data_IF_727728936819
#
_entry.id   IF_727728936819
#
_cell.length_a   1.000
_cell.length_b   1.000
_cell.length_c   1.000
_cell.angle_alpha   90.00
_cell.angle_beta   90.00
_cell.angle_gamma   90.00
#
_symmetry.space_group_name_H-M   'P 1'
#
loop_
_entity.id
_entity.type
_entity.pdbx_description
1 polymer ?
#
# COMPACT_ATOMS: atom_id res chain seq x y z
N UNK A 1 27.16 -0.01 18.04
CA UNK A 1 25.73 -0.87 18.20
C UNK A 1 25.59 -0.46 16.83
N UNK A 2 25.16 -2.04 16.48
CA UNK A 2 25.37 -1.83 14.53
C UNK A 2 23.70 -2.57 14.42
N UNK A 3 22.93 -1.90 13.35
CA UNK A 3 21.67 -1.83 13.22
C UNK A 3 21.45 -2.91 12.52
N UNK A 4 20.37 -3.41 12.01
CA UNK A 4 19.85 -4.92 11.19
C UNK A 4 20.24 -4.55 9.24
N UNK A 5 20.23 -3.76 8.94
CA UNK A 5 20.59 -3.14 7.81
C UNK A 5 22.31 -3.23 7.74
N UNK A 6 23.30 -2.66 9.21
CA UNK A 6 24.68 -3.11 8.82
C UNK A 6 25.09 -4.37 9.03
N UNK A 7 24.72 -5.30 9.27
CA UNK A 7 24.93 -6.48 10.11
C UNK A 7 24.30 -7.63 8.91
N UNK A 8 24.48 -7.56 7.89
CA UNK A 8 24.22 -9.13 7.08
C UNK A 8 22.96 -8.70 6.98
N UNK A 9 22.13 -8.12 6.09
CA UNK A 9 20.82 -8.75 5.48
C UNK A 9 21.12 -10.12 4.49
N UNK A 10 21.79 -9.63 3.73
CA UNK A 10 21.95 -11.08 3.08
C UNK A 10 22.27 -12.14 3.36
N UNK A 11 22.66 -12.52 4.73
CA UNK A 11 22.66 -14.06 5.11
C UNK A 11 21.63 -13.65 6.15
N UNK A 12 20.39 -13.04 6.04
CA UNK A 12 19.33 -13.83 7.35
C UNK A 12 18.89 -14.94 6.54
N UNK A 13 18.87 -15.58 7.93
CA UNK A 13 17.67 -17.18 7.64
C UNK A 13 16.62 -16.47 7.71
N UNK A 14 15.60 -16.65 6.57
CA UNK A 14 14.55 -16.30 6.19
C UNK A 14 13.58 -17.70 6.16
N UNK A 15 12.54 -17.79 7.42
CA UNK A 15 11.40 -18.93 6.45
C UNK A 15 10.50 -19.16 5.43
N UNK A 16 10.17 -20.61 4.95
CA UNK A 16 9.27 -20.75 3.64
C UNK A 16 8.15 -19.81 3.59
N UNK A 17 7.10 -19.42 4.78
CA UNK A 17 6.46 -18.54 4.77
C UNK A 17 6.97 -16.87 4.02
N UNK A 18 7.59 -16.46 4.53
CA UNK A 18 8.21 -15.48 3.85
C UNK A 18 8.59 -15.51 2.54
N UNK A 19 9.48 -16.56 2.15
CA UNK A 19 9.59 -16.84 0.56
C UNK A 19 8.28 -17.08 0.00
N UNK A 20 7.60 -17.47 0.45
CA UNK A 20 5.99 -17.90 -0.48
C UNK A 20 5.22 -16.23 -0.26
N UNK A 21 5.15 -15.07 0.42
CA UNK A 21 4.66 -14.39 0.66
C UNK A 21 5.29 -13.13 -0.59
N UNK A 22 6.76 -13.18 -0.59
CA UNK A 22 7.75 -12.68 -0.95
C UNK A 22 7.40 -12.98 -2.47
N UNK A 23 6.98 -14.10 -2.98
CA UNK A 23 6.64 -14.98 -4.58
C UNK A 23 5.14 -14.03 -4.79
N UNK A 24 4.35 -14.25 -3.88
CA UNK A 24 3.12 -13.99 -4.36
C UNK A 24 2.78 -12.23 -4.44
N UNK A 25 3.64 -11.31 -3.85
CA UNK A 25 3.93 -9.80 -4.12
C UNK A 25 4.37 -9.32 -5.11
N UNK A 26 5.52 -10.35 -5.41
CA UNK A 26 6.34 -9.99 -6.88
C UNK A 26 4.70 -10.41 -8.03
N UNK A 27 4.43 -11.68 -7.91
CA UNK A 27 3.22 -12.04 -8.58
C UNK A 27 2.23 -10.92 -9.19
N UNK A 28 2.13 -10.14 -8.16
CA UNK A 28 0.71 -9.06 -7.77
C UNK A 28 1.44 -7.56 -8.32
N UNK A 29 2.84 -7.89 -8.07
CA UNK A 29 4.04 -6.48 -8.71
C UNK A 29 3.56 -6.36 -10.76
N UNK A 30 3.43 -7.84 -10.68
CA UNK A 30 4.08 -7.98 -11.69
C UNK A 30 2.24 -7.91 -12.21
N UNK A 31 1.38 -8.09 -11.68
CA UNK A 31 0.45 -7.74 -12.43
C UNK A 31 -0.43 -6.32 -12.39
N UNK A 32 0.23 -5.55 -11.85
CA UNK A 32 0.34 -4.01 -11.57
C UNK A 32 0.20 -3.19 -12.92
N UNK A 33 0.78 -3.81 -13.64
CA UNK A 33 0.40 -3.12 -15.21
C UNK A 33 -1.01 -3.58 -15.52
N UNK A 34 -1.89 -4.18 -15.42
CA UNK A 34 -3.64 -4.78 -15.36
C UNK A 34 -4.01 -3.81 -14.78
N UNK A 35 -3.33 -3.53 -13.20
CA UNK A 35 -4.27 -1.86 -12.87
C UNK A 35 -4.14 -0.46 -13.47
N UNK A 36 -3.00 -0.56 -13.90
CA UNK A 36 -2.56 0.73 -14.55
C UNK A 36 -3.83 1.01 -15.79
N UNK A 37 -4.24 0.08 -16.55
CA UNK A 37 -4.83 0.47 -17.45
C UNK A 37 -6.47 0.59 -16.87
N UNK A 38 -6.61 0.81 -15.96
CA UNK A 38 -8.23 0.95 -15.41
C UNK A 38 -8.11 2.98 -15.93
N UNK A 39 -9.12 2.77 -15.69
CA UNK A 39 -9.67 4.16 -15.73
C UNK A 39 -9.22 5.28 -14.51
N UNK A 40 -8.80 6.17 -15.04
CA UNK A 40 -7.94 7.13 -14.35
C UNK A 40 -9.46 7.93 -13.46
N UNK A 41 -10.29 8.06 -13.39
CA UNK A 41 -11.36 8.25 -11.82
C UNK A 41 -11.62 7.31 -11.23
N UNK A 42 -11.53 5.96 -11.51
CA UNK A 42 -11.16 4.71 -10.62
C UNK A 42 -10.06 4.68 -9.89
N UNK A 43 -8.79 5.20 -10.46
CA UNK A 43 -7.27 5.56 -10.02
C UNK A 43 -7.51 6.57 -8.73
N UNK A 44 -8.39 7.54 -9.00
CA UNK A 44 -8.06 8.72 -8.35
C UNK A 44 -9.36 8.28 -7.18
N UNK A 45 -10.18 7.59 -7.52
CA UNK A 45 -11.33 7.22 -6.48
C UNK A 45 -10.60 6.35 -5.41
N UNK A 46 -9.88 5.40 -5.90
CA UNK A 46 -9.12 4.49 -5.12
C UNK A 46 -8.11 5.31 -4.00
N UNK A 47 -7.27 6.08 -5.11
CA UNK A 47 -6.29 7.06 -4.10
C UNK A 47 -6.66 7.55 -2.81
N UNK A 48 -7.73 8.31 -3.18
CA UNK A 48 -8.86 9.23 -2.41
C UNK A 48 -9.01 8.50 -1.75
N UNK A 49 -10.01 7.59 -1.49
CA UNK A 49 -10.02 6.51 0.01
C UNK A 49 -8.75 5.77 0.67
N UNK A 50 -7.68 5.50 0.10
CA UNK A 50 -6.59 4.72 0.74
C UNK A 50 -6.26 6.03 1.42
N UNK A 51 -6.27 7.02 0.87
CA UNK A 51 -5.74 8.54 1.83
C UNK A 51 -6.27 8.82 2.83
N UNK A 52 -7.65 8.71 2.66
CA UNK A 52 -8.98 8.82 3.60
C UNK A 52 -8.58 7.90 4.85
N UNK A 53 -8.49 6.38 4.04
CA UNK A 53 -7.89 5.39 5.15
C UNK A 53 -7.28 5.16 6.34
N UNK A 54 -5.64 5.55 5.31
CA UNK A 54 -4.09 6.24 5.87
C UNK A 54 -4.12 7.50 7.20
N UNK A 55 -5.25 8.00 6.97
CA UNK A 55 -5.30 9.10 7.84
C UNK A 55 -5.93 9.15 8.74
N UNK A 56 -7.32 8.27 9.18
CA UNK A 56 -8.33 7.59 10.02
C UNK A 56 -7.43 6.79 11.03
N UNK A 57 -6.34 6.00 10.31
CA UNK A 57 -5.97 4.89 11.42
C UNK A 57 -4.56 5.48 11.63
N UNK A 58 -3.93 7.02 11.77
CA UNK A 58 -3.07 7.57 12.15
C UNK A 58 -3.17 8.33 13.67
N UNK A 59 -2.56 7.85 14.29
CA UNK A 59 -2.81 8.47 15.90
C UNK A 59 -3.02 9.96 15.64
N UNK A 60 -4.12 10.62 16.04
CA UNK A 60 -3.97 11.79 16.39
C UNK A 60 -3.15 12.21 17.76
N UNK A 61 -2.31 13.38 17.95
CA UNK A 61 -2.00 14.03 19.26
C UNK A 61 -3.21 14.24 19.70
N UNK A 62 -4.06 14.78 19.70
CA UNK A 62 -5.17 14.77 20.84
C UNK A 62 -6.49 13.75 20.30
N UNK A 63 -6.82 12.82 21.58
CA UNK A 63 -8.02 11.73 21.62
C UNK A 63 -9.26 12.62 21.80
N UNK A 64 -10.05 12.56 20.60
CA UNK A 64 -11.57 13.08 20.61
C UNK A 64 -12.43 12.46 19.46
N UNK A 65 -13.03 11.44 19.88
CA UNK A 65 -13.84 10.47 18.67
C UNK A 65 -14.92 11.18 17.49
N UNK A 66 -14.71 12.54 17.94
CA UNK A 66 -16.05 13.25 17.62
C UNK A 66 -15.46 13.78 15.92
N UNK A 67 -14.32 13.15 15.01
CA UNK A 67 -14.68 13.89 14.11
C UNK A 67 -14.20 13.74 12.86
N UNK A 68 -15.09 12.58 12.43
CA UNK A 68 -14.98 12.03 11.49
C UNK A 68 -15.90 12.37 10.22
N UNK A 69 -16.42 13.36 10.43
CA UNK A 69 -17.45 13.88 10.01
C UNK A 69 -16.48 15.17 9.39
N UNK A 70 -16.51 15.04 7.39
CA UNK A 70 -15.93 16.17 6.74
C UNK A 70 -14.14 15.67 6.28
N UNK A 71 -13.90 15.16 6.81
CA UNK A 71 -11.87 15.08 6.46
C UNK A 71 -12.32 14.36 5.13
N UNK A 72 -13.38 14.04 3.87
CA UNK A 72 -12.99 14.45 2.74
C UNK A 72 -13.29 15.54 1.79
N UNK A 73 -13.76 16.71 2.33
CA UNK A 73 -13.90 17.80 1.78
C UNK A 73 -12.62 18.86 2.04
N UNK A 74 -12.01 18.52 3.41
CA UNK A 74 -10.53 18.96 4.15
C UNK A 74 -9.65 18.46 2.67
N UNK A 75 -9.58 16.83 2.89
CA UNK A 75 -8.72 16.61 1.82
C UNK A 75 -8.59 16.77 0.36
N UNK A 76 -9.99 17.08 -0.03
CA UNK A 76 -10.13 17.26 -1.62
C UNK A 76 -10.30 18.86 -1.67
N UNK A 77 -9.22 19.62 -0.71
CA UNK A 77 -9.60 21.45 -0.47
C UNK A 77 -10.81 22.34 -0.96
N UNK A 78 -12.23 21.31 -0.65
CA UNK A 78 -12.96 22.09 -0.48
C UNK A 78 -13.44 22.76 1.07
N UNK A 79 -12.75 22.51 1.69
CA UNK A 79 -12.98 23.34 3.19
C UNK A 79 -11.47 23.74 3.52
N UNK A 80 -11.62 25.05 4.67
CA UNK A 80 -10.05 24.95 5.02
C UNK A 80 -10.19 24.67 6.43
N UNK A 81 -8.66 24.03 6.76
CA UNK A 81 -8.76 23.30 7.85
C UNK A 81 -8.72 24.30 9.45
N UNK A 82 -9.74 24.11 10.52
CA UNK A 82 -10.41 24.93 11.17
C UNK A 82 -9.30 24.45 12.91
N UNK A 83 -8.92 23.47 12.95
CA UNK A 83 -8.23 22.65 13.94
C UNK A 83 -7.31 22.15 13.53
N UNK A 84 -6.32 22.06 15.02
CA UNK A 84 -4.66 21.80 14.69
C UNK A 84 -4.21 20.08 14.19
N UNK A 85 -6.16 19.36 14.62
CA UNK A 85 -6.05 17.88 14.13
C UNK A 85 -6.38 17.59 12.31
N UNK A 86 -7.06 18.85 11.95
CA UNK A 86 -7.51 19.39 10.59
C UNK A 86 -6.34 19.49 10.00
N UNK A 87 -4.98 20.52 10.70
CA UNK A 87 -4.30 21.06 10.34
C UNK A 87 -3.26 19.38 9.77
N UNK A 88 -2.82 18.65 10.54
CA UNK A 88 -2.52 17.41 10.88
C UNK A 88 -2.74 16.52 9.22
N UNK A 89 -4.13 16.56 9.02
CA UNK A 89 -4.46 16.17 8.43
C UNK A 89 -3.91 16.38 6.60
N UNK A 90 -4.30 17.65 6.79
CA UNK A 90 -3.52 18.31 5.35
C UNK A 90 -2.14 18.17 5.52
N UNK A 91 -0.85 18.10 6.23
CA UNK A 91 0.44 18.19 6.49
C UNK A 91 0.50 16.49 6.00
N UNK A 92 -0.02 15.79 6.92
CA UNK A 92 0.58 14.07 5.93
C UNK A 92 -0.10 14.31 4.92
N UNK A 93 -1.39 14.73 4.20
CA UNK A 93 -1.64 13.92 2.81
C UNK A 93 -1.25 14.85 2.13
N UNK A 94 0.00 15.84 1.83
CA UNK A 94 0.50 16.62 1.41
C UNK A 94 1.94 16.45 0.80
N UNK A 95 2.26 15.85 1.72
CA UNK A 95 3.31 15.35 2.27
C UNK A 95 3.10 13.75 1.31
N UNK A 96 2.14 12.60 1.31
CA UNK A 96 2.09 11.75 0.54
C UNK A 96 1.67 12.00 -0.91
N UNK A 97 0.95 13.04 -1.12
CA UNK A 97 0.53 13.56 -2.48
C UNK A 97 1.90 13.80 -3.08
N UNK A 98 3.27 14.41 -2.73
CA UNK A 98 4.50 14.71 -2.90
C UNK A 98 5.16 12.91 -3.41
N UNK A 99 5.29 12.40 -2.10
CA UNK A 99 5.64 10.82 -2.83
C UNK A 99 4.60 10.13 -3.57
N UNK A 100 3.84 10.62 -3.38
CA UNK A 100 3.63 9.47 -4.84
C UNK A 100 3.02 9.82 -6.28
N UNK A 101 3.54 10.78 -6.13
CA UNK A 101 4.08 12.24 -7.78
C UNK A 101 5.62 11.93 -8.10
N UNK A 102 6.30 12.48 -7.09
CA UNK A 102 7.60 12.69 -6.91
C UNK A 102 8.57 11.45 -6.39
N UNK A 103 8.27 10.34 -6.36
CA UNK A 103 9.01 9.35 -5.76
C UNK A 103 10.55 9.10 -6.44
N UNK A 104 10.18 9.05 -7.82
CA UNK A 104 11.42 8.70 -8.63
C UNK A 104 12.64 9.71 -8.15
N UNK A 105 12.75 10.72 -7.66
CA UNK A 105 13.40 12.25 -7.79
C UNK A 105 13.72 12.19 -6.58
N UNK A 106 12.98 11.83 -5.36
CA UNK A 106 13.13 11.69 -3.91
C UNK A 106 14.36 10.70 -3.65
N UNK A 107 15.46 11.29 -3.16
CA UNK A 107 17.09 10.77 -2.61
C UNK A 107 16.42 9.39 -1.26
N UNK A 108 16.95 8.64 -0.84
CA UNK A 108 16.84 7.66 0.05
C UNK A 108 17.83 8.79 1.07
N UNK A 109 18.14 9.61 1.62
CA UNK A 109 19.06 10.65 2.40
C UNK A 109 18.58 11.11 3.55
N UNK A 110 19.33 11.23 4.43
CA UNK A 110 19.25 11.61 6.00
C UNK A 110 18.55 13.01 5.70
N UNK A 111 19.05 13.97 4.82
CA UNK A 111 18.58 15.39 4.68
C UNK A 111 16.92 15.27 4.12
N UNK A 112 16.71 14.05 2.83
CA UNK A 112 15.16 14.23 2.63
C UNK A 112 14.64 13.90 3.60
N UNK A 113 14.91 13.03 4.09
CA UNK A 113 13.94 12.36 5.48
C UNK A 113 13.81 13.97 6.48
N UNK A 114 14.64 14.69 7.05
CA UNK A 114 14.48 16.07 7.60
C UNK A 114 13.30 17.06 6.72
N UNK A 115 13.76 16.74 5.34
CA UNK A 115 12.77 17.61 4.17
C UNK A 115 11.47 17.23 4.58
N UNK A 116 11.07 16.15 4.14
CA UNK A 116 9.85 15.45 4.21
C UNK A 116 9.03 15.76 6.10
N UNK A 117 10.27 15.78 6.95
CA UNK A 117 9.40 15.39 8.18
C UNK A 117 9.19 17.46 8.79
N UNK A 118 9.78 18.10 7.92
CA UNK A 118 9.46 19.63 7.44
C UNK A 118 8.24 19.97 6.85
N UNK A 119 8.00 19.16 6.31
CA UNK A 119 6.28 19.31 5.32
C UNK A 119 5.35 18.43 6.47
N UNK A 120 5.55 18.07 6.79
CA UNK A 120 5.28 16.95 7.78
C UNK A 120 4.56 17.68 8.70
N UNK A 121 4.81 19.08 9.16
CA UNK A 121 5.12 19.77 10.41
C UNK A 121 5.13 21.45 10.35
N UNK A 122 4.83 21.58 8.89
CA UNK A 122 5.01 23.03 8.11
C UNK A 122 4.13 23.91 8.51
N UNK A 123 3.06 23.69 9.23
CA UNK A 123 1.99 24.65 10.27
C UNK A 123 2.43 24.41 11.59
N UNK A 124 3.43 24.31 11.87
CA UNK A 124 3.46 23.61 13.50
C UNK A 124 4.94 24.46 13.72
N UNK A 125 5.24 25.29 14.06
CA UNK A 125 6.50 26.19 14.67
C UNK A 125 7.45 25.51 15.04
N UNK A 126 8.67 25.32 14.91
CA UNK A 126 10.08 24.32 15.76
C UNK A 126 9.70 23.06 16.01
N UNK A 127 8.75 22.54 14.80
CA UNK A 127 8.98 20.96 15.37
C UNK A 127 8.99 20.41 14.30
N UNK A 128 9.09 20.76 12.95
CA UNK A 128 9.46 20.07 11.46
C UNK A 128 11.00 20.14 11.44
N UNK A 129 11.48 19.00 10.70
CA UNK A 129 12.84 19.06 10.04
C UNK A 129 14.17 19.25 11.02
N UNK A 130 13.70 18.39 12.23
CA UNK A 130 14.93 18.72 12.97
C UNK A 130 14.75 17.19 14.07
N UNK A 131 15.77 16.38 13.54
CA UNK A 131 16.68 15.41 14.75
C UNK A 131 16.37 15.72 16.43
N UNK A 132 15.78 15.29 17.13
CA UNK A 132 15.82 14.86 18.93
C UNK A 132 17.29 15.06 19.34
N UNK A 133 17.32 15.44 20.56
CA UNK A 133 18.90 15.37 21.37
C UNK A 133 19.13 13.86 22.07
N UNK A 134 20.17 13.19 21.47
CA UNK A 134 20.97 12.11 21.82
C UNK A 134 21.08 11.65 23.18
N UNK A 135 20.25 12.70 24.29
CA UNK A 135 20.56 12.64 25.46
C UNK A 135 19.27 12.62 26.15
N UNK A 136 17.91 12.13 25.84
CA UNK A 136 16.67 12.00 25.83
C UNK A 136 17.36 9.79 26.10
N UNK A 137 17.15 9.67 27.29
CA UNK A 137 16.65 8.00 27.53
C UNK A 137 15.95 7.47 27.17
N UNK A 138 16.35 6.18 27.51
CA UNK A 138 15.79 4.55 27.10
C UNK A 138 14.42 5.16 27.76
N UNK A 139 13.72 5.97 26.14
CA UNK A 139 12.52 6.48 26.58
C UNK A 139 11.13 5.03 25.58
N UNK A 140 10.48 5.14 27.24
CA UNK A 140 9.32 3.83 26.85
C UNK A 140 8.29 4.89 25.80
N UNK A 141 8.65 4.70 24.57
CA UNK A 141 7.56 5.14 23.28
C UNK A 141 6.20 4.32 23.58
N UNK A 142 5.22 4.99 23.65
CA UNK A 142 4.12 4.30 23.32
C UNK A 142 3.38 4.08 21.75
N UNK A 143 3.88 3.01 21.06
CA UNK A 143 3.28 2.28 19.89
C UNK A 143 1.81 2.65 19.94
N UNK A 144 1.12 3.37 19.19
CA UNK A 144 -0.23 3.80 19.29
C UNK A 144 -0.81 3.97 20.90
N UNK A 145 -1.65 4.87 20.91
CA UNK A 145 -2.23 4.82 22.02
C UNK A 145 -2.59 4.79 23.04
N UNK A 146 -0.71 5.26 23.54
CA UNK A 146 -0.89 5.09 25.37
C UNK A 146 -0.78 3.51 25.70
N UNK A 147 -0.49 2.84 25.06
CA UNK A 147 -0.38 0.90 25.52
C UNK A 147 0.50 0.10 25.04
N UNK A 148 1.91 0.84 24.64
CA UNK A 148 2.99 -0.07 24.85
C UNK A 148 3.92 0.51 24.99
N UNK A 149 4.79 0.01 25.48
CA UNK A 149 6.19 0.28 26.35
C UNK A 149 7.27 -0.48 25.68
N UNK A 150 8.06 0.17 24.77
CA UNK A 150 9.19 -0.08 23.97
C UNK A 150 10.63 0.53 24.24
N UNK A 151 11.53 -0.23 25.03
CA UNK A 151 12.53 0.22 25.31
C UNK A 151 13.53 0.30 24.28
N UNK A 152 13.86 1.32 23.39
CA UNK A 152 15.03 1.52 22.43
C UNK A 152 16.36 1.55 23.34
N UNK A 153 17.40 1.34 22.46
CA UNK A 153 19.07 1.08 22.54
C UNK A 153 19.17 2.63 22.69
N UNK A 154 19.94 3.29 23.40
CA UNK A 154 20.60 4.40 23.67
C UNK A 154 21.68 4.84 22.21
N UNK A 155 20.75 5.84 21.85
CA UNK A 155 21.56 6.42 20.29
C UNK A 155 22.48 7.65 21.12
N UNK A 156 23.43 7.55 20.94
CA UNK A 156 24.53 8.69 20.79
C UNK A 156 24.65 9.43 19.66
N UNK A 157 24.33 9.34 18.47
CA UNK A 157 24.09 10.33 17.41
C UNK A 157 23.16 10.27 16.52
N UNK A 158 21.97 10.42 16.70
CA UNK A 158 20.79 10.23 16.03
C UNK A 158 20.91 10.42 14.44
N UNK A 159 21.35 11.20 14.18
CA UNK A 159 21.85 11.98 12.72
C UNK A 159 22.71 10.70 12.20
N UNK A 160 23.67 11.27 12.86
CA UNK A 160 24.91 10.26 11.97
C UNK A 160 23.94 8.21 12.06
N UNK A 161 23.47 7.88 12.64
CA UNK A 161 22.81 6.67 12.50
C UNK A 161 21.63 6.72 11.54
N UNK A 162 20.73 7.57 11.36
CA UNK A 162 19.96 8.48 9.76
C UNK A 162 20.71 8.19 8.58
N UNK A 163 21.78 8.73 8.69
CA UNK A 163 23.04 8.69 7.42
C UNK A 163 23.32 7.70 7.32
N UNK A 164 23.75 6.72 8.46
CA UNK A 164 24.36 5.60 8.03
C UNK A 164 23.16 4.62 7.27
N UNK A 165 22.19 4.62 8.39
CA UNK A 165 20.73 3.92 7.73
C UNK A 165 20.36 3.91 6.41
N UNK A 166 20.35 5.57 5.91
CA UNK A 166 20.42 5.85 4.32
C UNK A 166 21.31 4.86 3.55
N UNK A 167 22.60 4.95 4.31
CA UNK A 167 24.10 4.77 3.39
C UNK A 167 23.68 3.46 2.90
N UNK A 168 23.68 2.75 3.66
CA UNK A 168 23.70 0.70 3.50
C UNK A 168 22.49 0.61 2.92
N UNK A 169 21.29 1.02 3.43
CA UNK A 169 20.18 0.72 2.16
C UNK A 169 20.43 1.01 0.92
N UNK A 170 21.32 2.29 0.37
CA UNK A 170 21.60 2.51 -0.90
C UNK A 170 22.72 1.71 -1.22
N UNK A 171 23.58 1.38 -0.61
CA UNK A 171 24.89 0.34 -1.14
C UNK A 171 24.45 -0.80 -1.44
N UNK A 172 22.86 -1.45 -0.77
CA UNK A 172 22.55 -2.72 -0.42
C UNK A 172 21.45 -2.67 -1.71
N UNK A 173 20.40 -1.68 -2.41
CA UNK A 173 20.53 -1.66 -3.48
C UNK A 173 20.81 -2.30 -4.62
N UNK A 174 22.41 -1.32 -4.80
CA UNK A 174 23.52 -1.51 -5.72
C UNK A 174 24.06 -2.74 -5.55
N UNK A 175 24.47 -3.03 -4.92
CA UNK A 175 25.13 -4.73 -4.26
C UNK A 175 24.34 -5.80 -4.63
N UNK A 176 22.55 -5.64 -4.85
CA UNK A 176 21.42 -6.53 -4.46
C UNK A 176 21.81 -7.91 -5.01
N UNK A 177 22.12 -8.02 -3.47
CA UNK A 177 22.10 -9.43 -2.55
C UNK A 177 21.59 -9.92 -2.29
N UNK A 178 20.51 -9.01 -1.27
CA UNK A 178 19.05 -8.91 -0.37
C UNK A 178 17.99 -8.55 -1.38
N UNK A 179 16.76 -9.48 -1.35
CA UNK A 179 15.75 -8.88 -1.64
C UNK A 179 15.10 -7.75 -1.66
N UNK A 180 14.46 -6.95 -2.20
CA UNK A 180 14.06 -5.59 -1.72
C UNK A 180 13.35 -5.28 -0.74
N UNK A 181 12.25 -5.96 -0.89
CA UNK A 181 11.04 -6.01 0.48
C UNK A 181 11.75 -6.67 1.62
N UNK A 182 12.32 -7.24 1.69
CA UNK A 182 13.41 -7.58 3.29
C UNK A 182 14.11 -6.66 3.29
N UNK A 183 14.67 -5.95 2.21
CA UNK A 183 15.68 -4.17 2.59
C UNK A 183 14.77 -3.30 3.00
N UNK A 184 13.44 -3.04 2.44
CA UNK A 184 12.78 -2.10 2.99
C UNK A 184 12.19 -2.41 3.95
N UNK A 185 11.79 -3.58 4.75
CA UNK A 185 11.28 -4.06 6.06
C UNK A 185 12.47 -3.75 7.27
N UNK A 186 13.87 -4.11 6.70
CA UNK A 186 14.79 -3.91 7.37
C UNK A 186 15.02 -2.32 8.07
N UNK A 187 14.43 -1.97 7.07
CA UNK A 187 14.76 -0.30 6.61
C UNK A 187 13.90 0.87 7.74
N UNK A 188 12.58 0.36 7.73
CA UNK A 188 11.44 0.72 8.50
C UNK A 188 11.96 0.78 9.54
N UNK A 189 12.06 -1.21 10.39
CA UNK A 189 12.59 -1.44 11.73
C UNK A 189 13.61 -0.91 11.93
N UNK A 190 14.71 -0.47 11.56
CA UNK A 190 15.87 0.58 12.07
C UNK A 190 15.67 1.94 11.95
N UNK A 191 14.65 2.39 10.92
CA UNK A 191 14.18 3.55 11.24
C UNK A 191 13.08 3.57 12.91
N UNK A 192 11.96 3.50 13.06
CA UNK A 192 11.34 2.58 14.21
C UNK A 192 11.95 2.73 15.53
N UNK A 193 12.97 1.95 15.82
CA UNK A 193 14.35 1.94 16.20
C UNK A 193 14.88 2.85 16.80
N UNK A 194 15.37 3.83 16.12
CA UNK A 194 15.87 4.89 15.82
C UNK A 194 14.92 5.95 16.54
N UNK A 195 14.35 6.18 16.66
CA UNK A 195 13.05 7.49 16.81
C UNK A 195 13.43 8.48 16.20
N UNK A 196 14.11 8.81 14.95
CA UNK A 196 15.11 10.32 15.36
C UNK A 196 14.38 11.47 15.37
N UNK A 197 12.75 11.56 15.32
CA UNK A 197 12.18 12.85 15.44
C UNK A 197 11.56 12.77 17.18
N UNK A 198 11.17 14.10 17.81
CA UNK A 198 10.61 14.32 18.82
C UNK A 198 8.77 13.78 18.64
N UNK A 199 8.63 14.15 17.32
CA UNK A 199 7.18 13.56 17.07
C UNK A 199 6.84 13.37 15.57
N UNK A 200 6.15 12.85 15.77
CA UNK A 200 6.01 12.24 13.80
C UNK A 200 6.52 10.85 13.40
N UNK A 201 7.12 10.35 14.36
CA UNK A 201 8.10 9.17 14.07
C UNK A 201 6.73 7.69 13.36
N UNK A 202 6.12 7.87 13.77
CA UNK A 202 5.39 6.54 12.71
C UNK A 202 4.71 6.74 11.73
N UNK A 203 4.03 8.36 11.56
CA UNK A 203 3.92 8.98 10.51
C UNK A 203 5.03 9.00 9.45
N UNK A 204 5.93 9.15 10.09
CA UNK A 204 7.07 9.47 9.08
C UNK A 204 7.44 7.76 8.47
N UNK A 205 7.60 6.85 9.45
CA UNK A 205 7.72 5.23 9.03
C UNK A 205 6.93 4.82 7.93
N UNK A 206 5.54 5.38 8.15
CA UNK A 206 4.38 4.96 7.07
C UNK A 206 5.07 5.96 6.02
N UNK A 207 5.18 6.89 5.83
CA UNK A 207 5.70 7.64 4.23
C UNK A 207 6.73 7.25 3.56
N UNK A 208 7.68 6.71 4.58
CA UNK A 208 9.02 6.33 4.64
C UNK A 208 9.04 4.85 3.38
N UNK A 209 7.73 3.98 4.04
CA UNK A 209 7.51 2.49 3.46
C UNK A 209 6.65 3.18 2.11
N UNK A 210 5.93 3.98 2.02
CA UNK A 210 5.41 4.06 0.76
C UNK A 210 5.97 4.54 -0.09
N UNK A 211 7.17 5.90 -0.09
CA UNK A 211 8.56 6.10 -0.85
C UNK A 211 9.06 5.31 -1.01
N UNK A 212 9.99 4.33 0.10
CA UNK A 212 10.58 2.82 -0.59
C UNK A 212 9.86 1.84 -1.71
N UNK A 213 8.53 1.73 -1.29
CA UNK A 213 7.64 0.72 -1.95
C UNK A 213 7.32 1.09 -3.67
N UNK A 214 7.06 2.64 -3.47
CA UNK A 214 7.21 3.05 -4.97
C UNK A 214 8.42 3.49 -5.75
N UNK A 215 9.46 3.63 -5.03
CA UNK A 215 10.97 3.87 -5.14
C UNK A 215 11.20 1.93 -6.23
N UNK A 216 10.87 1.28 -5.84
CA UNK A 216 11.11 0.16 -6.44
C UNK A 216 10.09 -0.90 -6.62
N UNK A 217 8.62 -0.33 -7.31
CA UNK A 217 7.80 -0.35 -8.29
C UNK A 217 6.31 -1.18 -7.66
N UNK A 218 6.73 -0.77 -6.15
CA UNK A 218 5.27 -1.60 -5.09
C UNK A 218 4.39 -0.44 -5.18
N UNK A 219 3.31 -0.04 -5.90
CA UNK A 219 2.80 1.40 -6.28
C UNK A 219 1.62 0.36 -5.09
N UNK A 220 1.46 -0.35 -4.41
CA UNK A 220 0.11 -0.65 -3.79
C UNK A 220 -0.69 -0.07 -2.80
N UNK A 221 0.52 1.20 -2.64
CA UNK A 221 0.08 1.71 -1.39
C UNK A 221 -0.56 3.46 -1.90
N UNK A 222 -0.40 3.46 -3.24
CA UNK A 222 -0.88 4.51 -3.60
C UNK A 222 -2.78 4.41 -3.81
N UNK A 223 -3.47 3.07 -3.93
CA UNK A 223 -4.44 2.66 -4.20
C UNK A 223 -5.09 2.13 -2.96
N UNK A 224 -4.49 1.27 -1.86
CA UNK A 224 -4.95 0.79 -0.34
C UNK A 224 -4.20 1.07 0.73
N UNK A 225 -4.48 1.62 1.65
CA UNK A 225 -3.96 2.11 2.76
C UNK A 225 -3.24 0.68 3.49
N UNK A 226 -1.74 1.32 3.33
CA UNK A 226 -0.42 0.38 3.95
C UNK A 226 -0.67 1.05 5.40
N UNK A 227 0.11 0.09 6.11
CA UNK A 227 0.38 0.49 7.24
C UNK A 227 -0.21 0.69 8.87
N UNK A 228 -1.50 -0.77 8.15
CA UNK A 228 -2.36 -1.10 9.51
C UNK A 228 -1.55 -2.12 10.77
N UNK A 229 -0.33 -2.24 10.06
CA UNK A 229 0.54 -2.71 11.54
C UNK A 229 1.04 -1.88 12.96
N UNK A 230 0.91 -0.55 12.25
CA UNK A 230 0.88 0.76 13.24
C UNK A 230 -0.72 0.96 14.14
N UNK A 231 -1.12 0.39 13.58
CA UNK A 231 -2.66 0.35 14.42
C UNK A 231 -2.71 -0.80 16.05
N UNK A 232 -3.87 0.23 16.92
CA UNK A 232 -4.15 -0.23 18.25
C UNK A 232 -4.35 -1.94 17.85
N UNK A 233 -5.03 -2.52 16.71
CA UNK A 233 -5.09 -3.82 16.94
C UNK A 233 -3.59 -4.44 16.52
N UNK A 234 -2.89 -4.22 16.23
CA UNK A 234 -1.25 -5.12 15.91
C UNK A 234 -0.35 -4.55 17.14
N UNK A 235 -1.05 -4.17 18.02
CA UNK A 235 -0.66 -4.14 19.22
C UNK A 235 0.27 -5.14 20.28
N UNK A 236 -0.71 -6.60 20.51
CA UNK A 236 -0.01 -7.60 20.89
C UNK A 236 1.46 -8.48 19.50
N UNK A 237 0.84 -8.20 18.76
CA UNK A 237 1.80 -8.51 17.89
C UNK A 237 3.62 -7.68 17.93
N UNK A 238 3.08 -6.21 18.05
CA UNK A 238 4.76 -5.61 18.59
C UNK A 238 4.88 -5.54 19.29
N UNK A 239 4.47 -5.86 20.91
CA UNK A 239 4.58 -6.44 22.26
C UNK A 239 5.50 -7.63 22.04
N UNK A 240 5.34 -8.68 21.15
CA UNK A 240 6.17 -9.40 21.51
C UNK A 240 7.84 -9.65 20.37
N UNK A 241 7.67 -8.90 19.53
CA UNK A 241 8.97 -8.08 19.13
C UNK A 241 9.53 -7.61 19.95
N UNK A 242 9.26 -6.81 21.02
CA UNK A 242 10.40 -6.18 21.59
C UNK A 242 10.22 -6.43 23.60
N UNK A 243 9.49 -7.86 23.64
CA UNK A 243 9.06 -8.15 25.22
C UNK A 243 10.61 -8.51 26.08
N UNK A 244 9.92 -7.92 27.29
CA UNK A 244 11.34 -7.52 28.04
C UNK A 244 12.00 -8.54 28.50
N UNK A 245 11.96 -9.68 28.28
CA UNK A 245 12.77 -10.76 28.42
C UNK A 245 14.18 -10.83 28.14
N UNK A 246 14.40 -10.14 26.85
CA UNK A 246 15.74 -10.75 25.97
C UNK A 246 16.73 -9.45 26.43
N UNK A 247 16.81 -9.44 27.88
CA UNK A 247 18.03 -8.38 27.60
C UNK A 247 19.31 -8.69 28.04
N UNK A 248 19.68 -10.37 27.74
CA UNK A 248 21.17 -10.56 27.14
C UNK A 248 21.01 -10.60 25.51
N UNK A 249 21.78 -9.36 25.24
CA UNK A 249 22.39 -9.17 23.78
C UNK A 249 21.03 -8.79 23.11
N UNK A 250 20.96 -7.79 22.20
CA UNK A 250 20.38 -7.76 21.38
C UNK A 250 20.47 -9.01 20.48
N UNK A 251 19.83 -10.28 20.81
CA UNK A 251 19.12 -11.21 20.01
C UNK A 251 18.22 -10.83 19.31
N UNK A 252 18.41 -9.89 18.40
CA UNK A 252 17.57 -9.31 17.24
C UNK A 252 16.02 -10.14 17.12
N UNK A 253 15.16 -9.12 17.55
CA UNK A 253 13.67 -9.15 17.27
C UNK A 253 13.40 -10.35 16.09
N UNK A 254 12.69 -11.27 16.36
CA UNK A 254 13.24 -12.43 15.18
C UNK A 254 12.70 -11.79 13.86
N UNK A 255 13.85 -11.73 13.13
CA UNK A 255 13.51 -11.11 11.64
C UNK A 255 12.35 -11.61 11.29
N UNK A 256 12.34 -13.05 11.26
CA UNK A 256 11.14 -13.74 10.63
C UNK A 256 9.46 -13.28 10.89
N UNK A 257 9.58 -13.20 12.59
CA UNK A 257 8.73 -12.18 12.87
C UNK A 257 8.56 -11.06 11.95
N UNK A 258 9.26 -10.21 12.24
CA UNK A 258 9.10 -8.43 11.31
C UNK A 258 8.53 -9.07 10.27
N UNK A 259 9.23 -9.94 9.32
CA UNK A 259 9.00 -9.89 7.83
C UNK A 259 7.80 -10.03 7.97
N UNK A 260 7.26 -11.41 8.50
CA UNK A 260 5.83 -12.23 8.36
C UNK A 260 4.98 -10.98 8.36
N UNK A 261 5.40 -10.19 9.35
CA UNK A 261 3.78 -9.32 9.77
C UNK A 261 4.14 -7.96 8.34
N UNK A 262 5.17 -7.60 8.36
CA UNK A 262 5.78 -6.36 7.31
C UNK A 262 5.11 -6.98 5.89
N UNK A 263 5.37 -8.36 5.21
CA UNK A 263 4.90 -8.78 4.16
C UNK A 263 3.44 -9.27 4.08
N UNK A 264 2.73 -9.68 5.09
CA UNK A 264 1.53 -10.00 5.51
C UNK A 264 0.43 -8.50 5.00
N UNK A 265 0.76 -7.48 5.42
CA UNK A 265 0.20 -5.88 5.37
C UNK A 265 -0.03 -6.01 3.79
N UNK A 266 1.30 -5.72 3.25
CA UNK A 266 1.10 -5.97 2.02
C UNK A 266 0.91 -6.79 1.06
N UNK A 267 0.94 -7.84 0.96
CA UNK A 267 0.31 -8.89 0.27
C UNK A 267 -1.72 -8.85 0.62
N UNK A 268 -1.97 -8.71 1.60
CA UNK A 268 -3.19 -8.39 2.04
C UNK A 268 -3.66 -7.10 1.15
N UNK A 269 -3.05 -5.96 1.31
CA UNK A 269 -3.51 -4.79 0.11
C UNK A 269 -3.23 -4.78 -1.04
N UNK A 270 -2.17 -6.03 -1.64
CA UNK A 270 -2.62 -6.20 -2.83
C UNK A 270 -3.75 -7.27 -3.19
N UNK A 271 -4.05 -8.17 -2.38
CA UNK A 271 -5.53 -8.79 -2.51
C UNK A 271 -6.50 -8.10 -2.26
N UNK A 272 -6.97 -7.11 -1.54
CA UNK A 272 -7.74 -6.28 -1.46
C UNK A 272 -7.89 -4.94 -2.69
N UNK A 273 -6.83 -5.17 -2.89
CA UNK A 273 -7.02 -3.94 -4.60
C UNK A 273 -7.49 -4.52 -5.40
N UNK A 274 -7.01 -6.05 -5.66
CA UNK A 274 -7.34 -7.00 -7.17
C UNK A 274 -8.78 -7.45 -6.38
N UNK A 275 -9.27 -7.25 -5.75
CA UNK A 275 -10.67 -7.55 -5.13
C UNK A 275 -11.77 -6.22 -5.21
N UNK A 276 -10.97 -4.86 -5.08
CA UNK A 276 -11.81 -3.74 -5.45
C UNK A 276 -11.90 -3.57 -7.03
N UNK A 277 -10.95 -3.88 -7.32
CA UNK A 277 -10.93 -3.62 -9.16
C UNK A 277 -11.40 -4.76 -9.50
N UNK A 278 -11.78 -6.58 -9.65
CA UNK A 278 -12.62 -6.95 -9.99
C UNK A 278 -13.94 -6.52 -9.93
N UNK A 279 -14.05 -5.84 -8.65
CA UNK A 279 -15.78 -5.50 -8.09
C UNK A 279 -15.71 -4.42 -9.33
N UNK A 280 -15.09 -4.18 -9.68
CA UNK A 280 -15.32 -2.27 -10.18
C UNK A 280 -15.58 -3.11 -12.02
N UNK A 281 -14.74 -4.27 -12.21
CA UNK A 281 -14.66 -5.05 -13.67
C UNK A 281 -15.96 -5.28 -14.04
N UNK A 282 -16.57 -6.39 -12.72
CA UNK A 282 -18.19 -7.30 -12.27
C UNK A 282 -19.46 -5.86 -12.75
N UNK A 283 -18.97 -4.87 -12.30
CA UNK A 283 -19.92 -3.76 -12.20
C UNK A 283 -19.53 -2.95 -13.27
N UNK A 284 -18.94 -2.95 -14.37
CA UNK A 284 -18.64 -2.48 -15.37
C UNK A 284 -18.86 -3.80 -16.67
N UNK A 285 -19.18 -4.93 -16.25
CA UNK A 285 -19.43 -5.73 -17.36
C UNK A 285 -21.03 -5.66 -17.63
N UNK A 286 -21.29 -5.06 -19.12
CA UNK A 286 -22.65 -4.83 -18.95
C UNK A 286 -22.79 -6.33 -19.86
N UNK A 287 -24.46 -6.25 -19.68
CA UNK A 287 -25.59 -7.24 -20.16
C UNK A 287 -25.07 -7.74 -21.44
N UNK A 288 -24.73 -6.76 -22.17
CA UNK A 288 -23.94 -6.84 -23.88
C UNK A 288 -22.73 -7.64 -23.80
N UNK A 289 -21.71 -6.88 -22.55
CA UNK A 289 -20.08 -7.32 -22.58
C UNK A 289 -20.15 -9.02 -22.61
N UNK A 290 -21.18 -9.60 -21.52
CA UNK A 290 -21.46 -10.86 -21.27
C UNK A 290 -21.52 -11.31 -22.40
N UNK A 291 -22.14 -11.12 -23.36
CA UNK A 291 -22.94 -12.21 -24.74
C UNK A 291 -21.60 -11.77 -25.62
N UNK A 292 -21.01 -10.67 -25.68
CA UNK A 292 -19.92 -10.35 -26.50
C UNK A 292 -18.66 -11.40 -26.08
N UNK A 293 -18.38 -11.68 -24.66
CA UNK A 293 -17.30 -12.50 -24.52
C UNK A 293 -17.34 -14.38 -24.94
N UNK A 294 -18.96 -14.66 -24.58
CA UNK A 294 -19.34 -15.78 -24.86
C UNK A 294 -18.97 -16.54 -25.87
N UNK A 295 -19.86 -15.21 -27.15
CA UNK A 295 -19.77 -15.64 -28.69
C UNK A 295 -18.22 -15.61 -28.89
N UNK A 296 -16.85 -14.84 -28.28
CA UNK A 296 -15.61 -14.63 -28.72
C UNK A 296 -14.73 -15.96 -28.07
N UNK A 297 -15.31 -16.22 -26.67
CA UNK A 297 -14.99 -17.59 -26.35
C UNK A 297 -14.90 -18.67 -27.15
N UNK A 298 -16.42 -19.10 -27.57
CA UNK A 298 -16.91 -20.24 -28.48
C UNK A 298 -16.47 -20.46 -29.81
N UNK A 299 -15.76 -21.81 -29.80
CA UNK A 299 -15.06 -22.01 -30.83
C UNK A 299 -16.12 -22.51 -31.76
N UNK A 300 -16.62 -22.35 -33.41
CA UNK A 300 -17.37 -22.71 -34.40
C UNK A 300 -18.86 -22.13 -34.00
N UNK A 301 -19.73 -22.82 -34.60
CA UNK A 301 -20.68 -22.39 -34.47
C UNK A 301 -21.48 -22.54 -32.81
N UNK A 302 -22.26 -21.32 -32.89
CA UNK A 302 -23.36 -20.77 -31.48
C UNK A 302 -24.53 -20.72 -31.80
N UNK A 303 -25.22 -21.13 -30.76
CA UNK A 303 -26.75 -20.61 -31.01
C UNK A 303 -27.30 -19.52 -29.90
N UNK A 304 -28.42 -18.92 -30.54
CA UNK A 304 -29.07 -18.01 -29.49
C UNK A 304 -29.09 -18.85 -27.37
N UNK A 305 -29.68 -20.12 -27.70
CA UNK A 305 -29.72 -21.03 -26.90
C UNK A 305 -28.67 -21.55 -26.18
N UNK A 306 -27.10 -21.75 -26.88
CA UNK A 306 -25.78 -21.59 -26.29
C UNK A 306 -25.87 -20.16 -25.19
N UNK A 307 -26.17 -19.08 -25.73
CA UNK A 307 -26.02 -18.24 -25.27
C UNK A 307 -26.63 -17.62 -23.83
N UNK A 308 -27.93 -18.42 -24.22
CA UNK A 308 -29.27 -18.21 -22.91
C UNK A 308 -28.51 -19.45 -21.72
N UNK A 309 -27.64 -20.24 -22.66
CA UNK A 309 -27.74 -21.51 -21.47
C UNK A 309 -26.17 -21.00 -20.45
N UNK A 310 -25.54 -20.11 -20.91
CA UNK A 310 -24.27 -19.61 -20.47
C UNK A 310 -24.58 -18.59 -19.72
N UNK A 311 -25.49 -17.57 -19.95
CA UNK A 311 -26.15 -16.34 -19.08
C UNK A 311 -27.21 -16.58 -19.29
N UNK A 312 -27.73 -17.53 -18.02
CA UNK A 312 -29.38 -17.25 -17.36
C UNK A 312 -29.76 -16.22 -17.26
N UNK A 313 -29.11 -15.01 -16.54
CA UNK A 313 -29.40 -13.84 -16.13
C UNK A 313 -29.32 -12.72 -16.96
N UNK A 314 -29.40 -13.04 -17.88
CA UNK A 314 -30.16 -12.42 -19.10
C UNK A 314 -31.33 -12.58 -20.38
N UNK A 315 -32.06 -11.69 -19.83
CA UNK A 315 -33.17 -11.64 -20.60
C UNK A 315 -33.10 -11.95 -22.14
N UNK A 316 -34.04 -12.68 -22.80
CA UNK A 316 -33.77 -12.94 -24.40
C UNK A 316 -34.14 -11.49 -25.02
N UNK A 317 -34.93 -10.84 -24.87
CA UNK A 317 -34.79 -9.33 -25.30
C UNK A 317 -33.58 -8.58 -25.70
N UNK A 318 -32.54 -8.96 -24.63
CA UNK A 318 -31.70 -8.26 -24.55
C UNK A 318 -30.52 -9.21 -25.75
N UNK A 319 -30.44 -10.34 -25.36
CA UNK A 319 -29.57 -11.41 -26.35
C UNK A 319 -30.72 -11.14 -27.86
N UNK A 320 -30.83 -11.08 -28.17
CA UNK A 320 -31.46 -10.65 -29.69
C UNK A 320 -30.63 -9.28 -30.10
N UNK A 321 -31.30 -8.38 -29.41
CA UNK A 321 -30.99 -6.95 -28.93
C UNK A 321 -29.22 -6.64 -29.85
N UNK A 322 -28.45 -7.93 -28.64
CA UNK A 322 -26.89 -7.57 -29.01
C UNK A 322 -26.53 -8.29 -30.31
N UNK A 323 -27.39 -9.84 -30.65
CA UNK A 323 -27.35 -10.46 -31.78
C UNK A 323 -27.98 -9.31 -33.12
N UNK A 324 -28.63 -8.49 -33.19
CA UNK A 324 -29.18 -7.93 -34.28
C UNK A 324 -27.76 -6.41 -34.43
N UNK A 325 -27.16 -6.22 -33.07
CA UNK A 325 -25.97 -5.21 -33.53
C UNK A 325 -24.99 -5.71 -33.88
N UNK A 326 -24.22 -6.80 -33.32
CA UNK A 326 -23.22 -7.53 -33.86
C UNK A 326 -23.36 -8.01 -34.82
N UNK A 327 -24.71 -8.24 -35.92
CA UNK A 327 -24.62 -8.50 -36.81
C UNK A 327 -24.73 -7.37 -37.85
N UNK A 328 -25.33 -6.03 -37.57
CA UNK A 328 -25.66 -5.08 -38.38
C UNK A 328 -23.77 -4.71 -37.86
N UNK A 329 -22.82 -4.62 -37.51
CA UNK A 329 -21.77 -4.43 -37.35
C UNK A 329 -20.56 -5.57 -38.43
N UNK A 330 -21.28 -6.60 -38.64
CA UNK A 330 -20.69 -7.64 -39.55
C UNK A 330 -19.38 -8.72 -38.70
N UNK A 331 -19.92 -8.13 -37.55
CA UNK A 331 -18.89 -9.31 -36.72
C UNK A 331 -19.47 -10.88 -36.20
N UNK A 332 -21.06 -11.04 -36.81
CA UNK A 332 -21.69 -12.60 -36.88
C UNK A 332 -21.89 -12.68 -37.83
N UNK A 333 -22.39 -13.81 -38.81
CA UNK A 333 -23.30 -14.21 -39.48
C UNK A 333 -24.29 -15.22 -39.50
N UNK A 334 -25.25 -15.69 -40.03
CA UNK A 334 -26.17 -16.58 -39.95
C UNK A 334 -25.94 -17.75 -40.84
N UNK A 335 -25.83 -19.00 -40.37
CA UNK A 335 -24.55 -20.05 -41.37
C UNK A 335 -26.40 -21.38 -41.80
N UNK A 336 -26.93 -20.96 -40.56
CA UNK A 336 -28.69 -21.57 -40.58
C UNK A 336 -29.90 -21.25 -40.18
N UNK A 337 -31.02 -20.96 -40.95
CA UNK A 337 -31.89 -20.11 -40.70
C UNK A 337 -32.94 -21.36 -40.17
N UNK A 338 -33.49 -21.01 -39.20
CA UNK A 338 -34.90 -21.47 -38.44
C UNK A 338 -35.22 -21.72 -37.05
N UNK A 339 -35.57 -22.29 -35.98
CA UNK A 339 -35.98 -21.91 -34.89
C UNK A 339 -34.01 -22.65 -34.15
N UNK A 340 -33.78 -23.16 -34.65
CA UNK A 340 -32.13 -23.39 -34.07
C UNK A 340 -31.14 -22.91 -34.59
N UNK A 341 -31.44 -21.46 -35.18
CA UNK A 341 -30.42 -20.63 -36.00
C UNK A 341 -28.90 -20.68 -35.80
N UNK A 342 -27.93 -21.25 -36.26
CA UNK A 342 -26.73 -21.30 -36.12
C UNK A 342 -26.39 -20.17 -36.58
N UNK A 343 -24.81 -19.67 -35.77
CA UNK A 343 -24.43 -18.19 -36.13
C UNK A 343 -22.43 -18.64 -35.88
N UNK A 344 -21.95 -17.93 -36.66
CA UNK A 344 -20.79 -17.57 -36.37
C UNK A 344 -20.13 -16.20 -36.72
N UNK A 345 -18.80 -16.40 -36.12
CA UNK A 345 -18.17 -15.23 -35.84
C UNK A 345 -17.34 -14.85 -37.06
N UNK A 346 -17.30 -13.61 -37.80
CA UNK A 346 -16.33 -13.39 -38.82
C UNK A 346 -15.57 -12.35 -38.45
N UNK A 347 -14.41 -12.97 -38.98
CA UNK A 347 -12.81 -12.53 -38.52
C UNK A 347 -13.05 -11.29 -39.35
#
# INVERSE_FOLDING_TARGET
MSFLIENKVENIAVNMNIVKSLSKINEYKGRQILYKKQPKEILEKLSKVALLECIQDTPRESISDEYEIGLDRIISNKEIPKNRNEICVVEYRDVLKTINSGYEDIEVTSKMILELHGYLHKFSRNIGGKYRAANEISEEFYFSNKQIRIKTPRILNVQKSIEELCKVYNESIVSDKADILILIAVFILDFITIRPFEYGNVKMAKLLMILLLNKNGYEVGKYINLGKFFEKKSENSFKNLFNENSYVDLKICDINIWLNYFLRDILESYEKLDYKLNIVEIKKETKTSKIEKVINATLGYFTKDDIRRMCPDIPTPTINRVFNNLRKQNKIEVIAKGRSAKWKKKY
#
